data_IF_520123218189
#
_entry.id   IF_520123218189
#
_cell.length_a   1.000
_cell.length_b   1.000
_cell.length_c   1.000
_cell.angle_alpha   90.00
_cell.angle_beta   90.00
_cell.angle_gamma   90.00
#
_symmetry.space_group_name_H-M   'P 1'
#
loop_
_entity.id
_entity.type
_entity.pdbx_description
1 polymer ?
#
# COMPACT_ATOMS: atom_id res chain seq x y z
N UNK A 1 10.77 -13.23 -10.63
CA UNK A 1 10.44 -12.48 -9.57
C UNK A 1 9.93 -12.94 -8.13
N UNK A 2 10.20 -12.59 -7.51
CA UNK A 2 9.85 -12.91 -5.85
C UNK A 2 8.56 -12.27 -5.46
N UNK A 3 7.82 -13.15 -5.69
CA UNK A 3 6.09 -12.38 -5.34
C UNK A 3 5.73 -12.17 -3.97
N UNK A 4 5.72 -10.80 -3.23
CA UNK A 4 5.81 -10.49 -1.62
C UNK A 4 4.44 -10.27 -1.10
N UNK A 5 3.48 -10.90 -1.74
CA UNK A 5 1.42 -10.93 -1.37
C UNK A 5 1.65 -11.63 0.04
N UNK A 6 2.67 -12.40 0.15
CA UNK A 6 2.56 -12.75 1.78
C UNK A 6 3.14 -12.24 3.06
N UNK A 7 3.91 -10.70 2.75
CA UNK A 7 4.15 -10.01 3.43
C UNK A 7 3.37 -8.72 3.68
N UNK A 8 3.29 -8.14 5.23
CA UNK A 8 2.40 -6.59 5.23
C UNK A 8 2.44 -5.62 4.59
N UNK A 9 1.62 -5.27 4.48
CA UNK A 9 1.67 -4.12 3.63
C UNK A 9 2.33 -3.58 3.88
N UNK A 10 2.64 -3.12 5.72
CA UNK A 10 3.93 -2.30 6.03
C UNK A 10 5.25 -2.63 5.41
N UNK A 11 5.34 -4.08 5.48
CA UNK A 11 6.48 -4.30 4.51
C UNK A 11 6.77 -4.20 3.12
N UNK A 12 5.91 -4.28 2.73
CA UNK A 12 6.09 -3.80 1.20
C UNK A 12 5.82 -2.34 1.02
N UNK A 13 5.56 -1.40 1.65
CA UNK A 13 5.66 -0.13 1.34
C UNK A 13 6.93 -0.20 2.03
N UNK A 14 7.56 -0.16 3.22
CA UNK A 14 9.19 -0.10 3.30
C UNK A 14 9.84 -0.62 1.96
N UNK A 15 9.60 -1.64 1.74
CA UNK A 15 10.39 -2.53 0.33
C UNK A 15 11.05 -1.57 -0.52
N UNK A 16 9.33 -0.88 -1.21
CA UNK A 16 9.15 -0.27 -2.25
C UNK A 16 10.16 1.50 -1.62
N UNK A 17 9.43 2.00 -0.57
CA UNK A 17 10.45 3.19 -0.19
C UNK A 17 12.03 3.13 -0.57
N UNK A 18 12.57 1.99 0.00
CA UNK A 18 13.92 1.66 0.07
C UNK A 18 14.17 1.67 -1.27
N UNK A 19 13.32 0.98 -2.31
CA UNK A 19 13.60 0.95 -3.63
C UNK A 19 14.12 2.53 -4.13
N UNK A 20 12.96 3.24 -3.87
CA UNK A 20 13.16 4.23 -4.01
C UNK A 20 14.42 5.66 -3.24
N UNK A 21 14.64 5.07 -2.62
CA UNK A 21 15.24 5.98 -1.65
C UNK A 21 14.64 6.77 -0.68
N UNK A 22 13.55 6.28 -0.23
CA UNK A 22 12.98 7.37 0.77
C UNK A 22 13.25 6.75 1.91
N UNK A 23 13.26 7.41 3.05
CA UNK A 23 13.40 7.51 4.78
C UNK A 23 12.02 6.90 4.95
N UNK A 24 12.56 6.01 6.18
CA UNK A 24 11.08 5.62 6.99
C UNK A 24 10.47 6.72 7.69
N UNK A 25 11.34 7.95 7.82
CA UNK A 25 10.91 9.00 8.60
C UNK A 25 9.65 9.75 7.72
N UNK A 26 9.67 9.74 6.57
CA UNK A 26 9.64 10.03 5.46
C UNK A 26 7.43 10.07 5.35
N UNK A 27 7.49 8.09 5.39
CA UNK A 27 6.73 7.24 5.98
C UNK A 27 6.08 7.69 7.00
N UNK A 28 6.56 7.43 8.07
CA UNK A 28 6.18 7.63 9.37
C UNK A 28 5.24 9.37 9.32
N UNK A 29 5.74 10.32 9.01
CA UNK A 29 5.50 11.92 9.18
C UNK A 29 3.92 11.77 7.67
N UNK A 30 4.22 10.91 7.01
CA UNK A 30 3.03 10.84 5.72
C UNK A 30 1.94 10.19 6.53
N UNK A 31 2.24 9.10 7.42
CA UNK A 31 1.03 8.69 8.02
C UNK A 31 0.57 9.40 9.31
N UNK A 32 1.02 10.28 9.74
CA UNK A 32 0.88 11.24 11.01
C UNK A 32 1.34 10.13 12.00
N UNK A 33 2.44 9.67 11.95
CA UNK A 33 3.03 8.85 12.74
C UNK A 33 4.12 9.81 13.62
N UNK A 34 4.50 8.95 14.54
CA UNK A 34 5.35 9.41 15.78
C UNK A 34 6.77 8.32 14.85
N UNK A 35 8.05 8.47 14.73
CA UNK A 35 9.34 7.52 14.58
C UNK A 35 8.75 6.13 15.47
N UNK A 36 8.28 6.18 16.74
CA UNK A 36 8.07 5.24 17.98
C UNK A 36 6.82 4.41 17.61
N UNK A 37 5.73 4.72 17.04
CA UNK A 37 4.48 4.04 16.66
C UNK A 37 4.70 3.39 14.88
N UNK A 38 5.23 3.85 13.98
CA UNK A 38 5.70 3.45 12.94
C UNK A 38 6.89 1.99 13.22
N UNK A 39 7.71 2.40 13.65
CA UNK A 39 8.63 1.21 14.10
C UNK A 39 8.02 0.32 14.88
N UNK A 40 7.11 0.63 15.92
CA UNK A 40 6.38 -0.37 16.24
C UNK A 40 5.16 -1.09 15.69
N UNK A 41 4.48 -0.34 14.80
CA UNK A 41 3.97 -1.77 13.76
C UNK A 41 4.84 -1.87 12.40
N UNK A 42 6.09 -1.61 12.47
CA UNK A 42 7.18 -2.40 11.29
C UNK A 42 7.62 -3.50 11.67
N UNK A 43 7.97 -3.37 12.80
CA UNK A 43 8.27 -4.21 13.89
C UNK A 43 7.16 -5.58 14.00
N UNK A 44 6.08 -5.28 13.56
CA UNK A 44 4.84 -6.58 13.82
C UNK A 44 4.43 -6.36 15.55
N UNK A 45 4.77 -5.07 16.25
CA UNK A 45 4.11 -5.18 17.71
C UNK A 45 2.66 -4.85 17.40
N UNK A 46 2.29 -3.91 16.60
CA UNK A 46 0.77 -3.62 16.70
C UNK A 46 0.47 -3.17 14.87
N UNK A 47 -1.08 -3.52 14.37
CA UNK A 47 -0.86 -3.45 12.88
C UNK A 47 -1.56 -1.87 12.65
N UNK A 48 -1.06 -2.00 11.27
CA UNK A 48 -1.42 -0.54 10.87
C UNK A 48 -2.91 -0.45 10.93
N UNK A 49 -3.35 0.37 11.58
CA UNK A 49 -5.14 1.15 11.76
C UNK A 49 -4.82 1.32 10.20
N UNK A 50 -6.73 1.10 9.34
CA UNK A 50 -6.91 1.55 8.16
C UNK A 50 -6.73 3.39 8.56
N UNK A 51 -7.48 3.75 9.28
CA UNK A 51 -6.98 5.30 9.58
C UNK A 51 -6.00 6.17 8.84
N UNK A 52 -4.63 5.29 9.26
CA UNK A 52 -3.48 6.40 8.61
C UNK A 52 -3.30 6.13 7.68
N UNK A 53 -4.53 5.42 6.70
CA UNK A 53 -3.95 5.19 4.94
C UNK A 53 -5.34 6.27 4.50
N UNK A 54 -5.13 7.17 4.49
CA UNK A 54 -6.40 8.02 4.17
C UNK A 54 -6.28 8.08 3.18
N UNK A 55 -6.73 9.15 1.98
CA UNK A 55 -6.73 9.43 0.63
C UNK A 55 -5.75 10.49 0.07
N UNK A 56 -5.68 11.14 1.36
CA UNK A 56 -4.64 12.07 1.70
C UNK A 56 -3.14 11.46 1.41
N UNK A 57 -3.03 10.44 2.11
CA UNK A 57 -1.40 9.39 2.92
C UNK A 57 -1.31 8.96 1.20
N UNK A 58 -2.54 8.51 0.43
CA UNK A 58 -2.44 8.01 -0.89
C UNK A 58 -1.94 8.80 -1.88
N UNK A 59 -2.37 9.72 -1.68
CA UNK A 59 -1.52 11.17 -2.87
C UNK A 59 -0.14 11.65 -2.49
N UNK A 60 -0.12 10.74 -1.13
CA UNK A 60 1.45 11.73 -0.80
C UNK A 60 2.25 10.30 -1.21
N UNK A 61 1.85 9.29 -1.30
CA UNK A 61 2.63 8.02 -1.51
C UNK A 61 3.09 7.80 -3.15
N UNK A 62 1.71 8.87 -3.66
CA UNK A 62 2.42 8.56 -4.89
C UNK A 62 3.18 9.35 -5.67
N UNK A 63 2.72 10.93 -4.43
CA UNK A 63 3.65 12.01 -5.25
C UNK A 63 5.67 11.51 -5.18
N UNK A 64 5.76 10.48 -3.72
CA UNK A 64 6.57 9.89 -3.84
C UNK A 64 7.32 8.75 -4.64
N UNK A 65 6.43 8.71 -5.47
CA UNK A 65 6.55 8.08 -6.20
C UNK A 65 6.52 5.87 -5.99
N UNK A 66 5.78 5.76 -4.92
CA UNK A 66 5.60 4.93 -4.49
C UNK A 66 4.33 3.63 -5.32
N UNK A 67 4.70 2.67 -5.78
CA UNK A 67 3.79 1.59 -6.38
C UNK A 67 3.01 1.17 -6.01
N UNK A 68 1.78 1.60 -5.32
CA UNK A 68 0.50 1.30 -4.52
C UNK A 68 0.04 0.00 -5.09
N UNK A 69 0.09 -0.34 -6.38
CA UNK A 69 -0.12 -1.47 -6.82
C UNK A 69 0.64 -2.76 -6.15
N UNK A 70 2.05 -2.35 -5.87
CA UNK A 70 3.10 -3.39 -5.27
C UNK A 70 2.75 -3.43 -3.80
N UNK A 71 2.62 -2.28 -3.23
CA UNK A 71 2.19 -2.35 -2.00
C UNK A 71 0.33 -2.72 -1.31
N UNK A 72 -0.39 -3.45 -2.36
CA UNK A 72 -1.56 -3.98 -1.80
C UNK A 72 -1.45 -5.10 -2.38
N UNK A 73 -1.04 -5.15 -3.55
CA UNK A 73 -1.47 -6.80 -4.68
C UNK A 73 0.21 -7.47 -3.94
N UNK A 74 1.28 -6.96 -3.39
CA UNK A 74 2.50 -7.92 -3.49
C UNK A 74 3.15 -8.54 -4.60
N UNK A 75 2.76 -7.83 -5.81
CA UNK A 75 3.27 -8.33 -7.41
C UNK A 75 3.42 -6.89 -7.88
N UNK A 76 4.84 -6.48 -8.74
CA UNK A 76 5.02 -5.23 -9.48
C UNK A 76 4.14 -5.33 -10.94
N UNK A 77 3.82 -4.34 -11.23
CA UNK A 77 3.43 -4.17 -12.11
C UNK A 77 3.81 -4.99 -13.84
N UNK A 78 5.11 -4.63 -13.38
CA UNK A 78 5.71 -4.24 -14.65
C UNK A 78 6.31 -5.93 -15.10
N UNK A 79 5.86 -6.58 -15.90
CA UNK A 79 5.22 -7.72 -16.68
C UNK A 79 4.05 -8.49 -16.93
N UNK A 80 3.11 -7.45 -15.92
CA UNK A 80 1.68 -8.08 -15.73
C UNK A 80 0.92 -7.34 -17.35
N UNK A 81 0.34 -7.93 -17.72
CA UNK A 81 -1.02 -7.47 -18.61
C UNK A 81 -2.14 -6.69 -17.92
N UNK A 82 -2.63 -5.44 -18.52
CA UNK A 82 -3.65 -4.64 -17.95
C UNK A 82 -5.03 -5.47 -17.26
N UNK A 83 -5.54 -6.53 -18.03
CA UNK A 83 -6.34 -7.96 -17.74
C UNK A 83 -6.12 -8.45 -16.88
N UNK A 84 -4.68 -8.63 -16.72
CA UNK A 84 -4.28 -9.68 -15.03
C UNK A 84 -3.84 -8.53 -14.18
N UNK A 85 -3.65 -7.48 -14.17
CA UNK A 85 -3.90 -6.23 -13.32
C UNK A 85 -5.16 -6.47 -12.47
N UNK A 86 -6.15 -5.84 -13.33
CA UNK A 86 -7.30 -6.01 -13.17
C UNK A 86 -7.89 -7.02 -12.76
N UNK A 87 -7.39 -8.09 -12.77
CA UNK A 87 -8.46 -9.64 -11.90
C UNK A 87 -7.34 -9.52 -10.39
N UNK A 88 -6.43 -9.36 -10.43
CA UNK A 88 -5.88 -8.95 -9.10
C UNK A 88 -6.52 -7.71 -8.28
N UNK A 89 -6.37 -6.77 -8.95
CA UNK A 89 -6.93 -5.69 -7.73
C UNK A 89 -9.14 -6.12 -7.20
N UNK A 90 -9.32 -7.02 -8.64
CA UNK A 90 -11.07 -7.14 -8.24
C UNK A 90 -10.92 -8.70 -7.61
N UNK A 91 -9.95 -9.16 -7.64
CA UNK A 91 -9.76 -10.29 -6.92
C UNK A 91 -9.71 -9.84 -5.21
N UNK A 92 -8.90 -9.05 -4.77
CA UNK A 92 -8.55 -8.21 -3.49
C UNK A 92 -10.08 -7.83 -3.06
N UNK A 93 -10.77 -6.50 -4.05
CA UNK A 93 -11.68 -5.78 -3.88
C UNK A 93 -13.36 -7.02 -3.41
N UNK A 94 -13.13 -8.08 -4.18
CA UNK A 94 -14.40 -9.11 -3.86
C UNK A 94 -13.81 -9.91 -2.50
N UNK A 95 -12.48 -9.77 -1.69
CA UNK A 95 -12.31 -10.25 -0.57
C UNK A 95 -13.00 -9.33 0.58
N UNK A 96 -13.30 -7.83 0.20
CA UNK A 96 -13.68 -7.05 1.20
C UNK A 96 -15.15 -7.50 1.55
N UNK A 97 -16.13 -7.54 2.33
CA UNK A 97 -17.02 -7.46 2.78
C UNK A 97 -18.14 -6.19 1.87
N UNK A 98 -19.04 -6.33 1.29
CA UNK A 98 -19.67 -5.43 -0.01
C UNK A 98 -20.11 -4.18 0.90
N UNK A 99 -20.38 -4.15 1.78
CA UNK A 99 -20.82 -2.69 3.09
C UNK A 99 -19.45 -2.02 3.18
N UNK A 100 -18.41 -2.73 2.92
CA UNK A 100 -17.60 -2.17 3.40
C UNK A 100 -16.26 -1.06 1.97
N UNK A 101 -17.01 -1.87 0.98
CA UNK A 101 -15.86 -1.69 -0.28
C UNK A 101 -16.04 -0.36 -0.29
N UNK A 102 -17.07 0.70 0.18
CA UNK A 102 -16.85 1.92 -0.32
C UNK A 102 -15.49 2.87 0.17
N UNK A 103 -15.39 1.98 1.74
CA UNK A 103 -14.35 2.52 2.28
C UNK A 103 -13.06 2.95 1.86
N UNK A 104 -13.06 1.55 0.72
CA UNK A 104 -11.50 1.44 -0.21
C UNK A 104 -11.72 2.10 -1.57
N UNK A 105 -12.83 2.59 -2.34
CA UNK A 105 -13.60 2.85 -3.79
C UNK A 105 -12.40 4.01 -4.42
N UNK A 106 -11.86 5.07 -3.32
CA UNK A 106 -11.11 5.62 -3.20
C UNK A 106 -9.26 5.06 -3.72
N UNK A 107 -8.96 4.41 -2.77
CA UNK A 107 -7.75 3.49 -2.73
C UNK A 107 -7.32 3.18 -3.83
N UNK A 108 -8.41 2.06 -4.94
CA UNK A 108 -9.05 1.51 -5.95
C UNK A 108 -8.63 2.05 -6.91
N UNK A 109 -9.36 3.44 -7.48
CA UNK A 109 -8.99 4.24 -8.19
C UNK A 109 -7.92 4.84 -8.18
N UNK A 110 -6.93 4.90 -7.06
CA UNK A 110 -5.46 4.91 -7.15
C UNK A 110 -4.83 3.65 -7.63
N UNK A 111 -4.96 2.83 -7.16
CA UNK A 111 -4.31 1.64 -7.37
C UNK A 111 -4.24 1.48 -9.12
N UNK A 112 -5.33 1.85 -9.55
CA UNK A 112 -5.73 1.43 -10.63
C UNK A 112 -4.80 2.50 -11.97
N UNK A 113 -4.63 3.69 -11.37
CA UNK A 113 -4.56 4.88 -12.41
C UNK A 113 -3.47 5.83 -11.60
N UNK A 114 -2.64 5.59 -10.36
CA UNK A 114 -1.59 6.06 -10.00
C UNK A 114 -0.77 5.46 -10.81
#
# INVERSE_FOLDING_TARGET
MKDDYHLPVITRLEHEARRLGIKKVKLAMAMGLSDREYNHISDGWSDLSVSCLTPHVYSIFISMGIDLFYVFMGVHRQGLCIRCQEKLINRWVNAIPPVERYLIDHLVTRIRYG
#
